data_IF_539152450615
#
_entry.id   IF_539152450615
#
_cell.length_a   1.000
_cell.length_b   1.000
_cell.length_c   1.000
_cell.angle_alpha   90.00
_cell.angle_beta   90.00
_cell.angle_gamma   90.00
#
_symmetry.space_group_name_H-M   'P 1'
#
loop_
_entity.id
_entity.type
_entity.pdbx_description
1 polymer ?
#
# COMPACT_ATOMS: atom_id res chain seq x y z
N UNK A 1 -10.66 -10.57 -11.07
CA UNK A 1 -11.06 -9.66 -9.84
C UNK A 1 -10.52 -10.33 -8.97
N UNK A 2 -9.98 -9.88 -7.87
CA UNK A 2 -8.82 -10.02 -6.69
C UNK A 2 -9.43 -10.73 -5.09
N UNK A 3 -9.24 -11.65 -5.01
CA UNK A 3 -9.50 -12.83 -3.64
C UNK A 3 -8.83 -11.66 -2.42
N UNK A 4 -9.54 -11.56 -1.48
CA UNK A 4 -9.83 -10.80 -0.25
C UNK A 4 -8.23 -10.31 -0.50
N UNK A 5 -8.39 -8.48 -0.85
CA UNK A 5 -7.88 -7.71 -0.35
C UNK A 5 -8.29 -7.38 0.98
N UNK A 6 -7.62 -7.82 2.05
CA UNK A 6 -7.96 -7.03 3.78
C UNK A 6 -7.59 -5.95 3.65
N UNK A 7 -8.21 -4.45 2.89
CA UNK A 7 -8.07 -3.14 3.83
C UNK A 7 -8.33 -2.96 4.57
N UNK A 8 -8.17 -2.58 5.73
CA UNK A 8 -8.36 -1.81 7.07
C UNK A 8 -8.09 0.09 6.62
N UNK A 9 -8.44 0.74 7.33
CA UNK A 9 -8.39 1.76 7.49
C UNK A 9 -8.28 2.41 8.94
N UNK A 10 -7.12 2.78 9.28
CA UNK A 10 -6.35 3.59 10.52
C UNK A 10 -6.61 5.13 10.79
N UNK A 11 -7.20 5.87 11.62
CA UNK A 11 -6.74 7.46 11.88
C UNK A 11 -5.71 7.30 13.09
N UNK A 12 -4.60 8.18 12.73
CA UNK A 12 -3.69 8.80 13.83
C UNK A 12 -3.80 10.16 13.68
N UNK A 13 -4.52 10.71 14.58
CA UNK A 13 -4.36 12.69 14.63
C UNK A 13 -3.12 12.84 15.09
N UNK A 14 -2.57 13.66 14.35
CA UNK A 14 -1.01 14.12 14.47
C UNK A 14 -0.73 15.98 15.11
N UNK A 15 -0.19 15.83 15.62
CA UNK A 15 0.57 17.25 16.03
C UNK A 15 1.97 17.77 15.78
N UNK A 16 2.46 19.39 15.23
CA UNK A 16 3.79 19.17 15.56
C UNK A 16 4.23 19.39 16.73
N UNK A 17 5.70 19.27 17.05
CA UNK A 17 5.65 19.36 18.75
C UNK A 17 5.83 20.87 18.85
N UNK A 18 5.76 21.73 18.28
CA UNK A 18 5.79 22.74 18.37
C UNK A 18 3.97 23.52 18.47
N UNK A 19 3.22 22.92 17.80
CA UNK A 19 2.02 22.81 18.27
C UNK A 19 1.59 23.87 19.45
N UNK A 20 1.32 23.05 20.45
CA UNK A 20 1.49 23.62 21.98
C UNK A 20 2.25 24.25 22.64
N UNK A 21 3.61 24.55 21.83
CA UNK A 21 4.13 25.51 22.85
C UNK A 21 4.40 26.79 22.55
N UNK A 22 3.86 27.38 23.16
CA UNK A 22 3.66 29.16 22.90
C UNK A 22 4.64 29.56 22.50
N UNK A 23 5.90 29.48 23.11
CA UNK A 23 7.47 29.92 22.69
C UNK A 23 7.79 29.42 21.72
N UNK A 24 7.34 28.71 21.17
CA UNK A 24 7.58 28.14 19.69
C UNK A 24 7.12 28.74 18.25
N UNK A 25 7.90 29.27 17.89
CA UNK A 25 8.26 30.20 16.46
C UNK A 25 7.86 29.42 15.25
N UNK A 26 8.68 28.21 15.45
CA UNK A 26 8.47 27.26 14.63
C UNK A 26 7.20 26.97 13.91
N UNK A 27 7.31 26.26 12.77
CA UNK A 27 5.80 26.26 11.70
C UNK A 27 5.00 25.16 12.57
N UNK A 28 4.23 25.13 12.68
CA UNK A 28 2.73 24.50 13.28
C UNK A 28 1.61 23.86 12.45
N UNK A 29 1.32 22.48 13.08
CA UNK A 29 0.46 21.81 12.37
C UNK A 29 -0.61 20.93 13.15
N UNK A 30 -1.62 20.63 13.05
CA UNK A 30 -2.83 19.62 13.48
C UNK A 30 -3.35 18.83 12.17
N UNK A 31 -3.95 17.42 12.91
CA UNK A 31 -4.60 17.19 12.08
C UNK A 31 -4.80 15.73 11.84
N UNK A 32 -5.35 14.81 10.70
CA UNK A 32 -4.90 13.60 10.77
C UNK A 32 -4.57 12.87 9.67
N UNK A 33 -4.27 11.77 9.60
CA UNK A 33 -3.31 10.66 8.72
C UNK A 33 -4.23 9.34 8.87
N UNK A 34 -4.91 8.93 7.74
CA UNK A 34 -5.56 8.12 7.26
C UNK A 34 -4.99 6.90 6.64
N UNK A 35 -4.24 5.66 7.23
CA UNK A 35 -3.58 4.61 6.67
C UNK A 35 -4.39 3.58 6.34
N UNK A 36 -3.92 3.08 4.94
CA UNK A 36 -4.92 1.79 4.04
C UNK A 36 -3.80 0.85 4.29
N UNK A 37 -3.71 -0.02 5.65
CA UNK A 37 -3.00 -1.07 5.53
C UNK A 37 -3.75 -2.22 4.83
N UNK A 38 -2.66 -3.22 4.72
CA UNK A 38 -3.46 -5.10 3.59
C UNK A 38 -3.12 -5.47 4.40
N UNK A 39 -3.94 -6.31 5.28
CA UNK A 39 -3.39 -7.78 5.89
C UNK A 39 -3.75 -8.90 5.30
N UNK A 40 -4.02 -8.87 4.02
CA UNK A 40 -4.23 -9.75 3.41
C UNK A 40 -2.76 -10.82 3.42
N UNK A 41 -2.07 -10.31 3.85
CA UNK A 41 -0.54 -11.12 3.89
C UNK A 41 0.67 -11.00 4.80
N UNK A 42 1.60 -11.73 5.02
CA UNK A 42 1.98 -11.79 6.24
C UNK A 42 2.95 -10.38 6.20
N UNK A 43 3.19 -9.59 5.04
CA UNK A 43 4.35 -8.69 4.54
C UNK A 43 3.41 -7.54 5.23
N UNK A 44 3.11 -6.90 6.09
CA UNK A 44 2.40 -5.66 6.42
C UNK A 44 2.94 -4.39 5.87
N UNK A 45 2.37 -3.17 5.14
CA UNK A 45 2.49 -2.20 3.86
C UNK A 45 1.44 -1.41 4.45
N UNK A 46 1.57 -0.25 4.26
CA UNK A 46 1.34 1.05 4.02
C UNK A 46 0.57 1.12 2.29
N UNK A 47 -0.43 0.73 2.03
CA UNK A 47 -0.53 1.05 0.16
C UNK A 47 -0.70 2.55 -0.06
N UNK A 48 -1.37 2.83 0.87
CA UNK A 48 -1.59 4.93 0.65
C UNK A 48 -2.39 5.04 1.98
N UNK A 49 -2.00 6.36 2.06
CA UNK A 49 -2.39 7.19 3.16
C UNK A 49 -2.59 8.61 2.68
N UNK A 50 -3.99 9.19 3.26
CA UNK A 50 -4.31 10.06 3.03
C UNK A 50 -4.08 11.50 4.42
N UNK A 51 -3.70 12.70 4.48
CA UNK A 51 -2.93 13.39 5.77
C UNK A 51 -4.23 14.58 5.31
N UNK A 52 -4.75 14.86 6.68
CA UNK A 52 -6.00 16.05 6.55
C UNK A 52 -5.39 17.01 7.41
N UNK A 53 -5.21 18.18 7.23
CA UNK A 53 -5.08 19.50 8.24
C UNK A 53 -6.59 20.23 8.56
N UNK A 54 -6.11 20.33 10.44
CA UNK A 54 -7.40 21.15 10.71
C UNK A 54 -6.63 22.39 11.03
N UNK A 55 -5.63 22.79 11.13
CA UNK A 55 -4.74 23.94 11.16
C UNK A 55 -3.15 23.55 10.21
N UNK A 56 -2.80 24.60 10.36
CA UNK A 56 -1.54 24.89 9.40
C UNK A 56 -0.69 26.27 9.43
N UNK A 57 0.26 26.21 9.80
CA UNK A 57 0.96 27.47 10.26
C UNK A 57 2.48 27.11 8.50
N UNK A 58 2.39 27.60 7.68
CA UNK A 58 3.95 27.39 7.06
C UNK A 58 4.78 28.54 7.40
N UNK A 59 5.89 28.02 7.60
CA UNK A 59 7.28 28.99 7.72
C UNK A 59 7.44 29.48 6.23
N UNK A 60 7.51 30.77 5.74
CA UNK A 60 7.85 31.17 4.55
C UNK A 60 9.24 30.93 4.29
N UNK A 61 9.94 31.01 5.33
CA UNK A 61 11.49 31.23 5.07
C UNK A 61 12.34 29.57 4.85
N UNK A 62 13.10 29.78 3.72
CA UNK A 62 13.17 28.24 3.63
C UNK A 62 15.09 28.33 3.64
N UNK A 63 15.88 27.55 4.13
CA UNK A 63 17.45 27.13 4.25
C UNK A 63 17.88 27.86 3.14
N UNK A 64 19.14 28.89 3.15
CA UNK A 64 19.75 28.90 1.90
C UNK A 64 20.43 27.67 1.14
N UNK A 65 20.79 26.66 1.40
CA UNK A 65 21.35 25.73 0.59
C UNK A 65 20.04 24.78 -0.09
N UNK A 66 19.07 24.97 0.22
CA UNK A 66 17.97 24.53 -0.51
C UNK A 66 17.42 25.20 -2.16
N UNK A 67 17.88 26.84 -1.84
CA UNK A 67 17.68 27.93 -3.05
C UNK A 67 18.75 26.91 -4.07
N UNK A 68 20.19 26.77 -2.79
CA UNK A 68 20.90 26.46 -4.36
C UNK A 68 21.31 25.26 -4.98
N UNK A 69 20.75 24.33 -3.92
CA UNK A 69 20.96 22.78 -4.34
C UNK A 69 19.12 22.19 -4.97
N UNK A 70 17.98 23.07 -4.91
CA UNK A 70 16.87 22.66 -5.62
C UNK A 70 16.37 21.04 -5.47
N UNK A 71 16.75 20.83 -4.45
CA UNK A 71 16.11 19.47 -3.90
C UNK A 71 14.78 19.13 -4.10
N UNK A 72 14.09 17.97 -4.50
CA UNK A 72 12.94 17.69 -4.58
C UNK A 72 11.48 18.21 -3.06
N UNK A 73 12.19 18.38 -2.41
CA UNK A 73 11.66 18.96 -1.15
C UNK A 73 11.23 20.26 -1.53
N UNK A 74 12.27 21.49 -2.29
CA UNK A 74 12.37 22.46 -2.69
C UNK A 74 11.12 22.65 -3.71
N UNK A 75 11.04 21.66 -4.50
CA UNK A 75 10.56 21.79 -5.79
C UNK A 75 8.83 21.26 -5.02
N UNK A 76 8.45 20.60 -4.47
CA UNK A 76 7.14 20.68 -3.88
C UNK A 76 6.95 21.49 -2.95
N UNK A 77 7.46 22.00 -2.69
CA UNK A 77 7.40 22.97 -1.86
C UNK A 77 6.80 24.48 -2.15
N UNK A 78 7.57 24.34 -3.39
CA UNK A 78 7.39 25.49 -4.57
C UNK A 78 6.09 25.41 -5.32
N UNK A 79 5.79 23.92 -5.42
CA UNK A 79 4.28 23.66 -5.77
C UNK A 79 3.10 24.67 -5.19
N UNK A 80 3.15 23.65 -3.79
CA UNK A 80 2.69 24.33 -2.71
C UNK A 80 2.33 25.76 -2.64
N UNK A 81 3.15 26.48 -2.45
CA UNK A 81 3.18 27.65 -2.32
C UNK A 81 2.82 28.38 -3.73
N UNK A 82 3.50 28.55 -4.66
CA UNK A 82 2.51 28.89 -6.29
C UNK A 82 1.03 28.76 -6.08
N UNK A 83 -0.10 27.57 -5.27
CA UNK A 83 -1.14 27.20 -5.27
C UNK A 83 -1.68 27.74 -4.20
N UNK A 84 -0.87 28.63 -3.33
CA UNK A 84 -1.41 29.42 -2.13
C UNK A 84 -0.99 30.58 -2.75
N UNK A 85 -0.71 31.52 -3.65
CA UNK A 85 0.00 32.44 -3.79
C UNK A 85 1.24 33.19 -2.94
N UNK A 86 1.82 32.47 -2.17
CA UNK A 86 2.83 32.73 -1.37
C UNK A 86 4.16 32.55 -2.24
N UNK A 87 5.01 32.63 -1.83
CA UNK A 87 6.52 32.64 -2.19
C UNK A 87 7.57 32.23 -1.17
N UNK A 88 8.25 31.29 -1.16
CA UNK A 88 9.42 31.16 -0.41
C UNK A 88 10.66 32.43 -0.83
N UNK A 89 11.63 32.62 0.52
CA UNK A 89 12.13 33.31 0.70
C UNK A 89 13.29 32.80 1.74
N UNK A 90 14.27 33.47 1.24
CA UNK A 90 15.58 33.42 2.28
C UNK A 90 15.68 33.24 3.40
N UNK A 91 15.76 32.57 4.41
CA UNK A 91 15.88 32.52 5.81
C UNK A 91 17.36 33.49 5.98
N UNK A 92 17.01 34.76 7.03
CA UNK A 92 18.20 35.57 7.53
C UNK A 92 18.76 34.99 8.45
N UNK A 93 18.86 34.20 9.02
CA UNK A 93 19.29 33.46 10.07
C UNK A 93 18.66 32.05 10.98
N UNK A 94 19.35 31.14 10.74
CA UNK A 94 18.97 29.75 11.37
C UNK A 94 17.88 30.23 12.30
N UNK A 95 18.13 30.86 12.99
CA UNK A 95 16.49 30.89 14.53
C UNK A 95 15.34 31.54 13.99
N UNK A 96 15.17 32.47 12.77
CA UNK A 96 14.20 33.21 12.51
C UNK A 96 13.10 32.19 11.15
N UNK A 97 11.87 32.65 11.84
CA UNK A 97 10.58 31.88 11.16
C UNK A 97 10.22 33.13 10.53
N UNK A 98 9.19 33.33 9.63
CA UNK A 98 8.30 33.74 9.16
C UNK A 98 6.73 32.96 9.16
N UNK A 99 6.02 33.17 10.02
CA UNK A 99 4.83 32.15 10.14
C UNK A 99 3.44 32.60 8.98
N UNK A 100 2.84 31.92 8.06
CA UNK A 100 2.12 32.14 7.67
C UNK A 100 0.82 31.58 8.01
N UNK A 101 -0.08 31.54 9.01
CA UNK A 101 -1.37 30.78 8.77
C UNK A 101 -2.79 30.88 7.63
N UNK A 102 -2.44 29.72 7.63
CA UNK A 102 -3.74 29.35 6.75
C UNK A 102 -5.08 29.62 7.05
N UNK A 103 -5.82 30.82 6.14
CA UNK A 103 -7.52 30.06 6.38
C UNK A 103 -8.45 29.06 5.66
N UNK A 104 -8.80 28.95 6.33
CA UNK A 104 -10.30 27.69 5.70
C UNK A 104 -10.15 27.57 4.03
N UNK A 105 -9.81 28.63 3.25
CA UNK A 105 -9.83 28.09 1.22
C UNK A 105 -8.55 27.76 1.33
N UNK A 106 -7.46 28.53 2.19
CA UNK A 106 -6.10 28.00 1.83
C UNK A 106 -5.84 26.43 2.43
N UNK A 107 -6.31 26.24 3.30
CA UNK A 107 -6.24 24.83 3.76
C UNK A 107 -7.01 23.78 3.10
N UNK A 108 -8.08 23.93 2.69
CA UNK A 108 -8.56 23.22 1.65
C UNK A 108 -7.49 23.20 0.22
N UNK A 109 -7.17 24.28 -0.08
CA UNK A 109 -5.84 23.65 -1.36
C UNK A 109 -5.06 22.88 -0.78
N UNK A 110 -4.09 23.16 0.78
CA UNK A 110 -3.44 22.51 0.91
C UNK A 110 -3.62 21.25 0.94
N UNK A 111 -4.88 20.73 1.85
CA UNK A 111 -5.42 19.69 1.46
C UNK A 111 -5.37 18.75 0.67
N UNK A 112 -6.30 19.15 -0.26
CA UNK A 112 -6.34 18.84 -1.95
C UNK A 112 -4.66 18.25 -2.35
N UNK A 113 -3.80 19.69 -2.06
CA UNK A 113 -2.46 19.48 -3.09
C UNK A 113 -1.67 18.43 -1.98
N UNK A 114 -1.62 18.15 -0.68
CA UNK A 114 -1.03 16.99 -0.15
C UNK A 114 -2.02 15.62 -0.31
N UNK A 115 -2.95 15.46 -0.85
CA UNK A 115 -3.72 14.40 -1.31
C UNK A 115 -3.04 14.13 -2.54
N UNK A 116 -3.07 15.09 -3.70
CA UNK A 116 -3.02 14.42 -5.47
C UNK A 116 -1.87 14.96 -5.72
N UNK A 117 -0.78 15.45 -4.80
CA UNK A 117 0.10 16.15 -5.72
C UNK A 117 1.44 16.31 -5.09
N UNK A 118 1.36 15.38 -4.00
CA UNK A 118 2.98 15.42 -3.34
C UNK A 118 3.04 13.92 -3.13
N UNK A 119 4.05 13.69 -3.49
CA UNK A 119 4.95 12.34 -3.94
C UNK A 119 5.84 11.76 -2.76
N UNK A 120 6.07 12.33 -2.09
CA UNK A 120 7.32 12.19 -1.04
C UNK A 120 6.61 11.26 0.52
N UNK A 121 7.66 11.10 1.36
CA UNK A 121 7.09 10.47 2.30
C UNK A 121 6.34 11.18 4.20
N UNK A 122 5.56 10.78 4.73
CA UNK A 122 5.01 11.23 5.93
C UNK A 122 6.06 12.29 6.93
N UNK A 123 7.09 11.98 6.85
CA UNK A 123 8.23 12.59 7.85
C UNK A 123 8.38 14.08 6.91
N UNK A 124 8.55 13.40 5.50
CA UNK A 124 9.16 14.93 4.97
C UNK A 124 8.13 15.66 4.33
N UNK A 125 7.23 16.00 4.65
CA UNK A 125 5.56 17.10 4.94
C UNK A 125 6.15 17.71 5.98
N UNK A 126 6.86 17.66 6.70
CA UNK A 126 7.28 18.81 7.79
C UNK A 126 8.55 19.47 7.15
N UNK A 127 9.28 18.72 6.10
CA UNK A 127 10.19 19.71 5.02
C UNK A 127 9.73 20.73 4.29
N UNK A 128 8.70 20.61 3.79
CA UNK A 128 7.50 21.13 3.15
C UNK A 128 6.71 22.33 3.96
N UNK A 129 6.42 22.08 4.89
CA UNK A 129 5.54 23.51 5.70
C UNK A 129 7.13 24.17 6.53
N UNK A 130 8.35 23.50 6.93
CA UNK A 130 9.22 24.20 7.72
C UNK A 130 10.23 25.11 6.64
N UNK A 131 9.99 24.55 5.68
CA UNK A 131 11.53 24.70 4.38
C UNK A 131 12.98 24.60 4.73
N UNK A 132 12.92 23.19 5.77
CA UNK A 132 14.33 22.82 6.32
C UNK A 132 14.22 20.87 6.65
N UNK A 133 15.41 20.10 6.70
CA UNK A 133 15.41 18.98 6.38
C UNK A 133 14.71 18.55 7.62
N UNK A 134 13.13 17.40 7.35
CA UNK A 134 12.65 17.05 8.87
C UNK A 134 13.53 16.30 9.66
N UNK A 135 13.72 16.86 10.92
CA UNK A 135 14.43 15.98 11.81
C UNK A 135 13.39 14.71 12.51
N UNK A 136 14.35 14.03 13.13
CA UNK A 136 13.46 12.74 13.83
C UNK A 136 14.57 11.24 12.60
N UNK A 137 14.95 10.12 13.31
CA UNK A 137 15.04 8.74 12.75
C UNK A 137 14.44 8.21 14.12
N UNK A 138 14.55 6.72 13.40
CA UNK A 138 14.64 5.40 14.61
C UNK A 138 15.71 5.53 15.49
N UNK A 139 16.96 6.04 15.35
CA UNK A 139 18.10 6.58 16.34
C UNK A 139 17.88 7.86 17.26
N UNK A 140 16.96 8.71 16.65
CA UNK A 140 16.78 9.90 17.16
C UNK A 140 15.36 10.15 17.48
N UNK A 141 14.42 9.72 17.87
CA UNK A 141 13.05 9.56 17.87
C UNK A 141 12.45 10.42 18.45
N UNK A 142 13.25 11.06 19.50
CA UNK A 142 12.58 12.75 19.92
C UNK A 142 13.16 13.63 19.17
N UNK A 143 13.60 13.18 17.99
CA UNK A 143 13.75 14.45 17.19
C UNK A 143 12.82 14.47 16.02
N UNK A 144 11.78 13.72 16.17
CA UNK A 144 11.03 13.87 15.32
C UNK A 144 9.96 14.86 15.66
N UNK A 145 9.44 15.69 14.27
CA UNK A 145 8.61 16.82 14.69
C UNK A 145 7.03 17.05 14.27
N UNK A 146 6.34 15.66 13.71
CA UNK A 146 5.33 15.40 13.67
C UNK A 146 5.03 14.42 14.66
N UNK A 147 4.30 14.06 15.16
CA UNK A 147 3.89 13.22 16.43
C UNK A 147 2.72 12.74 16.50
N UNK A 148 2.13 11.35 17.07
CA UNK A 148 0.86 11.24 17.45
C UNK A 148 0.67 11.61 18.19
N UNK A 149 -1.16 11.93 18.50
CA UNK A 149 -2.13 13.03 19.93
C UNK A 149 -2.89 11.77 20.20
N UNK A 150 -3.36 11.16 20.00
CA UNK A 150 -4.94 9.99 20.02
C UNK A 150 -4.42 8.70 20.34
N UNK A 151 -3.26 8.65 20.98
CA UNK A 151 -2.56 7.68 21.70
C UNK A 151 -3.41 7.26 22.93
N UNK A 152 -3.97 5.81 23.53
CA UNK A 152 -3.89 5.22 24.67
C UNK A 152 -2.75 5.30 25.66
N UNK A 153 -2.89 5.70 26.87
CA UNK A 153 -1.40 5.64 27.95
C UNK A 153 -0.30 4.21 27.41
N UNK A 154 -0.97 3.14 27.50
CA UNK A 154 -0.18 2.02 26.85
C UNK A 154 0.78 2.04 25.52
N UNK A 155 0.45 3.28 24.60
CA UNK A 155 1.05 3.58 23.68
C UNK A 155 1.48 4.85 23.45
N UNK A 156 1.87 5.57 24.42
CA UNK A 156 2.06 6.77 24.53
C UNK A 156 3.90 7.09 24.06
N UNK A 157 4.71 5.84 24.71
CA UNK A 157 5.58 5.73 24.22
C UNK A 157 5.79 5.72 22.73
N UNK A 158 5.18 5.40 21.45
CA UNK A 158 5.53 4.95 20.50
C UNK A 158 5.23 6.34 19.68
N UNK A 159 4.50 7.35 20.29
CA UNK A 159 4.28 8.58 19.92
C UNK A 159 5.16 9.46 19.01
N UNK A 160 6.06 9.37 19.40
CA UNK A 160 7.50 9.94 18.13
C UNK A 160 7.76 9.04 17.05
N UNK A 161 7.89 7.61 16.69
CA UNK A 161 7.92 6.88 15.93
C UNK A 161 7.25 6.73 14.54
N UNK A 162 6.21 6.62 14.94
CA UNK A 162 4.91 6.17 14.36
C UNK A 162 5.10 6.94 12.63
N UNK A 163 5.26 7.75 12.64
CA UNK A 163 5.39 8.42 11.48
C UNK A 163 6.53 7.88 10.82
N UNK A 164 7.86 7.65 11.28
CA UNK A 164 9.01 6.83 10.50
C UNK A 164 8.45 5.50 10.15
N UNK A 165 7.77 5.07 11.34
CA UNK A 165 7.46 3.29 11.56
C UNK A 165 6.64 3.12 9.92
N UNK A 166 5.41 4.47 9.67
CA UNK A 166 4.85 4.24 9.01
C UNK A 166 5.37 4.67 7.41
N UNK A 167 6.77 5.26 7.34
CA UNK A 167 7.97 5.46 6.04
C UNK A 167 8.23 4.69 5.70
N UNK A 168 8.68 3.72 6.45
CA UNK A 168 9.69 2.65 6.56
C UNK A 168 8.39 1.54 5.67
N UNK A 169 7.08 1.53 6.09
CA UNK A 169 6.62 0.16 5.78
C UNK A 169 5.52 0.79 4.56
N UNK A 170 5.87 2.32 4.23
CA UNK A 170 5.08 2.39 2.97
C UNK A 170 5.11 1.72 1.48
N UNK A 171 4.41 0.81 1.07
CA UNK A 171 4.70 0.67 -0.55
C UNK A 171 3.30 0.80 -1.34
N UNK A 172 3.40 1.84 -2.18
CA UNK A 172 2.51 2.68 -2.82
C UNK A 172 1.96 1.31 -3.83
N UNK A 173 0.79 0.83 -3.42
CA UNK A 173 0.25 -0.22 -4.19
C UNK A 173 -0.47 0.29 -5.57
N UNK A 174 -0.72 0.32 -6.46
CA UNK A 174 -1.69 0.82 -7.86
C UNK A 174 -3.09 0.39 -7.55
N UNK A 175 -3.45 -0.89 -7.10
CA UNK A 175 -4.44 -1.13 -7.51
C UNK A 175 -5.19 -1.31 -5.79
N UNK A 176 -4.58 -0.34 -4.93
CA UNK A 176 -5.38 -0.45 -4.05
C UNK A 176 -6.02 1.21 -4.34
N UNK A 177 -5.21 1.96 -5.37
CA UNK A 177 -5.40 2.92 -5.69
C UNK A 177 -6.32 3.20 -6.45
N UNK A 178 -6.34 2.46 -7.43
CA UNK A 178 -7.74 2.08 -8.34
C UNK A 178 -9.00 1.45 -8.02
N UNK A 179 -8.45 0.69 -7.02
CA UNK A 179 -10.12 0.65 -5.82
C UNK A 179 -10.41 2.24 -5.16
N UNK A 180 -9.96 2.77 -4.80
CA UNK A 180 -10.06 4.08 -4.01
C UNK A 180 -10.68 4.64 -4.87
N UNK A 181 -10.65 5.10 -5.75
CA UNK A 181 -10.83 5.85 -7.26
C UNK A 181 -12.58 5.37 -8.21
N UNK A 182 -12.37 3.68 -7.76
CA UNK A 182 -13.93 3.24 -7.96
C UNK A 182 -14.91 3.36 -7.15
N UNK A 183 -15.97 3.83 -7.35
CA UNK A 183 -17.60 4.42 -6.12
C UNK A 183 -17.71 3.07 -5.97
N UNK A 184 -17.79 1.82 -6.44
CA UNK A 184 -18.58 0.79 -6.64
C UNK A 184 -17.94 -0.34 -5.46
N UNK A 185 -16.45 0.38 -5.23
CA UNK A 185 -16.04 -0.49 -3.92
C UNK A 185 -15.86 0.41 -3.07
N UNK A 186 -16.36 1.79 -2.47
CA UNK A 186 -16.57 2.54 -1.58
C UNK A 186 -17.07 1.76 -0.23
N UNK A 187 -17.87 0.74 0.02
CA UNK A 187 -18.70 -0.73 0.62
C UNK A 187 -16.90 -1.09 1.42
N UNK A 188 -15.91 -1.44 0.68
CA UNK A 188 -14.85 -1.77 1.37
C UNK A 188 -13.84 -0.94 2.62
N UNK A 189 -14.42 0.18 2.43
CA UNK A 189 -13.66 1.20 3.14
C UNK A 189 -14.81 1.96 4.62
N UNK A 190 -15.76 0.73 4.51
CA UNK A 190 -16.47 0.98 5.54
C UNK A 190 -16.15 0.93 6.93
N UNK A 191 -15.00 0.95 7.24
CA UNK A 191 -14.66 0.95 9.18
C UNK A 191 -13.36 1.71 9.28
N UNK A 192 -13.05 3.01 9.22
CA UNK A 192 -12.42 4.28 10.10
C UNK A 192 -12.00 3.65 11.64
N UNK A 193 -10.87 2.75 11.75
CA UNK A 193 -10.32 2.82 12.81
C UNK A 193 -9.55 3.70 14.02
N UNK A 194 -9.76 3.02 14.77
CA UNK A 194 -8.29 3.88 15.75
C UNK A 194 -7.15 3.69 15.44
N UNK A 195 -6.26 4.19 15.41
CA UNK A 195 -4.57 4.65 15.50
C UNK A 195 -4.16 3.05 16.67
N UNK A 196 -5.08 3.17 17.76
CA UNK A 196 -4.76 2.23 18.94
C UNK A 196 -5.41 0.86 18.71
N UNK A 197 -6.04 0.80 17.49
CA UNK A 197 -6.58 -0.80 17.54
C UNK A 197 -4.94 -1.65 16.30
N UNK A 198 -5.08 -0.39 15.51
CA UNK A 198 -3.41 -1.10 14.86
C UNK A 198 -2.61 -1.32 15.36
N UNK A 199 -2.09 -0.77 16.44
CA UNK A 199 -1.48 -0.92 17.56
C UNK A 199 -1.77 -2.07 18.41
N UNK A 200 -2.84 -2.38 18.78
CA UNK A 200 -3.30 -3.56 19.70
C UNK A 200 -2.55 -4.89 18.65
N UNK A 201 -3.52 -4.68 17.48
CA UNK A 201 -2.98 -5.74 16.29
C UNK A 201 -1.59 -6.26 16.33
N UNK A 202 -0.58 -4.84 15.79
CA UNK A 202 0.50 -5.02 15.86
C UNK A 202 1.48 -5.55 16.59
N UNK A 203 1.59 -4.83 17.97
CA UNK A 203 2.29 -4.91 19.28
C UNK A 203 1.99 -6.44 19.95
N UNK A 204 0.67 -6.57 19.69
CA UNK A 204 0.21 -8.32 20.29
C UNK A 204 0.93 -9.43 19.16
N UNK A 205 0.70 -9.17 17.88
CA UNK A 205 0.15 -10.15 16.61
C UNK A 205 1.94 -11.05 16.35
N UNK A 206 1.82 -12.13 16.53
CA UNK A 206 2.74 -13.15 16.41
C UNK A 206 2.95 -12.98 14.79
N UNK A 207 2.09 -12.69 13.84
CA UNK A 207 1.87 -12.25 12.31
C UNK A 207 2.83 -11.55 11.75
N UNK A 208 3.25 -10.19 12.67
CA UNK A 208 4.55 -9.32 12.24
C UNK A 208 5.26 -9.44 13.13
N UNK A 209 6.12 -10.28 13.55
CA UNK A 209 6.85 -10.23 14.64
C UNK A 209 7.96 -9.40 14.17
N UNK A 210 9.15 -9.01 13.46
CA UNK A 210 9.67 -8.09 12.85
C UNK A 210 9.35 -6.62 13.35
N UNK A 211 8.09 -6.26 12.71
CA UNK A 211 6.97 -5.22 12.72
C UNK A 211 6.97 -4.32 14.49
N UNK A 212 6.57 -5.41 14.98
CA UNK A 212 6.24 -5.76 16.63
C UNK A 212 7.44 -5.46 16.89
N UNK A 213 8.69 -6.17 17.70
CA UNK A 213 9.77 -5.40 17.72
C UNK A 213 10.28 -4.14 17.30
N UNK A 214 10.41 -4.35 16.01
CA UNK A 214 11.22 -2.81 15.64
C UNK A 214 10.07 -1.57 16.42
N UNK A 215 8.95 -1.64 16.53
CA UNK A 215 8.28 -0.31 17.49
C UNK A 215 8.54 -0.42 18.94
N UNK A 216 8.84 -1.84 19.30
CA UNK A 216 9.56 -2.29 20.63
C UNK A 216 10.72 -1.55 20.96
N UNK A 217 11.72 -1.97 20.15
CA UNK A 217 13.13 -1.38 20.06
C UNK A 217 12.91 -0.21 19.88
N UNK A 218 12.52 0.71 19.35
CA UNK A 218 12.51 2.04 19.02
C UNK A 218 12.17 3.01 19.81
N UNK A 219 11.28 2.49 21.27
CA UNK A 219 10.34 3.41 22.15
C UNK A 219 11.22 4.45 22.85
N UNK A 220 10.85 5.57 23.03
CA UNK A 220 11.53 6.25 24.07
C UNK A 220 10.85 5.87 25.38
N UNK A 221 11.84 5.45 26.04
CA UNK A 221 11.42 5.63 27.29
C UNK A 221 11.81 6.68 27.82
N UNK A 222 10.66 7.74 28.36
CA UNK A 222 10.97 8.49 28.24
C UNK A 222 11.86 8.86 29.79
N UNK A 223 11.40 7.98 30.91
CA UNK A 223 11.85 8.02 32.26
C UNK A 223 13.75 7.39 32.58
N UNK A 224 14.45 7.70 31.25
CA UNK A 224 16.06 7.41 30.81
C UNK A 224 16.52 8.91 30.75
N UNK A 225 17.42 9.01 31.62
CA UNK A 225 18.27 10.25 31.13
C UNK A 225 18.71 9.82 29.17
N UNK A 226 19.09 11.21 28.87
CA UNK A 226 19.78 11.53 27.85
C UNK A 226 20.90 10.21 27.15
N UNK A 227 22.12 10.02 28.55
CA UNK A 227 22.78 9.25 28.16
C UNK A 227 22.82 7.79 27.81
N UNK A 228 21.69 7.17 28.94
CA UNK A 228 21.52 5.95 29.33
C UNK A 228 20.55 5.88 27.62
N UNK A 229 19.77 6.58 27.42
CA UNK A 229 18.90 6.29 26.14
C UNK A 229 19.85 6.36 24.94
N UNK A 230 20.99 6.94 24.90
CA UNK A 230 21.82 6.50 23.84
C UNK A 230 22.81 5.56 24.16
N UNK A 231 23.59 4.97 25.26
CA UNK A 231 23.84 3.78 25.49
C UNK A 231 22.66 2.55 25.00
N UNK A 232 21.51 2.52 24.96
CA UNK A 232 20.71 1.91 24.86
C UNK A 232 20.00 1.76 23.52
N UNK A 233 20.43 2.68 22.92
CA UNK A 233 20.16 2.83 20.98
C UNK A 233 21.64 2.67 20.64
N UNK A 234 22.15 2.76 21.01
CA UNK A 234 23.83 2.12 20.27
C UNK A 234 24.14 0.36 20.63
N UNK A 235 23.59 -0.19 21.73
CA UNK A 235 23.59 -0.96 21.95
C UNK A 235 22.61 -2.17 20.81
N UNK A 236 21.42 -1.53 20.45
CA UNK A 236 20.92 -2.59 19.69
C UNK A 236 20.33 -1.41 18.11
N UNK A 237 21.36 -0.69 17.56
CA UNK A 237 21.27 0.27 16.44
C UNK A 237 22.00 -0.80 15.40
N UNK A 238 22.45 -2.04 15.51
CA UNK A 238 22.68 -3.03 14.65
C UNK A 238 21.60 -3.17 13.95
N UNK A 239 20.72 -4.18 15.01
CA UNK A 239 19.69 -4.83 14.77
C UNK A 239 18.73 -3.92 14.50
N UNK A 240 18.15 -2.87 14.72
CA UNK A 240 17.31 -1.94 14.03
C UNK A 240 17.85 -1.70 12.47
N UNK A 241 19.13 -1.27 12.22
CA UNK A 241 19.15 -1.28 10.79
C UNK A 241 18.87 -2.34 10.14
N UNK A 242 19.22 -3.64 10.39
CA UNK A 242 19.05 -5.16 9.95
C UNK A 242 17.23 -5.30 9.64
N UNK A 243 16.99 -4.96 10.73
CA UNK A 243 15.39 -4.74 10.55
C UNK A 243 14.31 -4.01 9.58
N UNK A 244 15.26 -2.76 9.73
CA UNK A 244 14.94 -1.83 8.63
C UNK A 244 15.33 -2.21 7.14
N UNK A 245 16.16 -3.19 6.93
CA UNK A 245 16.71 -3.13 5.73
C UNK A 245 16.00 -4.57 5.55
N UNK A 246 15.45 -5.78 6.17
CA UNK A 246 14.60 -6.16 5.79
C UNK A 246 13.69 -5.94 5.20
N UNK A 247 12.62 -4.67 6.15
CA UNK A 247 11.37 -4.73 5.78
C UNK A 247 11.43 -3.95 4.22
N UNK A 248 12.52 -2.91 4.02
CA UNK A 248 13.22 -2.26 2.93
C UNK A 248 13.03 -3.39 1.59
N UNK A 249 14.20 -4.51 1.97
CA UNK A 249 13.84 -5.52 0.93
C UNK A 249 12.90 -6.39 0.59
N UNK A 250 11.79 -6.37 1.75
CA UNK A 250 10.51 -7.17 1.38
C UNK A 250 9.80 -5.92 0.44
N UNK A 251 9.04 -5.12 0.92
CA UNK A 251 8.98 -3.71 0.18
C UNK A 251 9.30 -3.55 -1.76
N UNK A 252 10.61 -3.90 -1.69
CA UNK A 252 11.46 -3.65 -2.78
C UNK A 252 10.45 -5.25 -3.56
N UNK A 253 10.82 -6.01 -2.91
CA UNK A 253 10.66 -7.76 -3.93
C UNK A 253 8.86 -7.35 -4.26
N UNK A 254 8.34 -6.55 -3.54
CA UNK A 254 6.67 -6.82 -3.71
C UNK A 254 6.38 -5.87 -5.11
N UNK A 255 7.17 -3.90 -5.13
CA UNK A 255 7.60 -3.72 -6.30
C UNK A 255 7.88 -4.82 -7.53
N UNK A 256 8.84 -5.77 -7.31
CA UNK A 256 9.06 -6.20 -8.76
C UNK A 256 8.47 -7.23 -8.88
N UNK A 257 7.89 -8.18 -7.86
CA UNK A 257 6.56 -8.59 -7.94
C UNK A 257 5.45 -7.96 -9.17
N UNK A 258 5.01 -7.08 -8.88
CA UNK A 258 3.62 -6.49 -9.79
C UNK A 258 4.30 -5.73 -10.86
N UNK A 259 5.89 -5.01 -11.05
CA UNK A 259 6.43 -4.93 -12.40
C UNK A 259 6.47 -6.54 -13.22
N UNK A 260 6.85 -7.31 -12.61
CA UNK A 260 7.34 -8.50 -12.98
C UNK A 260 5.64 -9.05 -13.90
N UNK A 261 4.62 -9.29 -12.49
CA UNK A 261 3.18 -9.53 -13.26
C UNK A 261 2.44 -8.38 -14.09
N UNK A 262 2.62 -7.08 -13.50
CA UNK A 262 2.18 -6.80 -15.32
C UNK A 262 2.54 -6.85 -16.65
N UNK A 263 4.15 -6.75 -16.65
CA UNK A 263 4.40 -7.48 -17.96
C UNK A 263 4.34 -9.35 -18.53
N UNK A 264 4.35 -9.80 -17.59
CA UNK A 264 3.76 -10.68 -18.05
C UNK A 264 2.14 -11.02 -18.25
N UNK A 265 1.33 -10.42 -17.37
CA UNK A 265 -0.15 -9.97 -18.20
C UNK A 265 -0.21 -9.37 -19.60
N UNK A 266 0.28 -8.75 -19.46
CA UNK A 266 1.15 -7.79 -20.69
C UNK A 266 1.69 -8.43 -22.11
N UNK A 267 2.03 -9.42 -21.84
CA UNK A 267 2.47 -10.71 -22.74
C UNK A 267 1.46 -11.91 -22.97
N UNK A 268 0.61 -11.88 -22.20
CA UNK A 268 -0.76 -13.11 -22.03
C UNK A 268 -1.76 -12.32 -22.53
N UNK A 269 -2.53 -11.01 -22.65
CA UNK A 269 -2.93 -10.47 -23.15
C UNK A 269 -3.20 -10.87 -24.73
N UNK A 270 -1.81 -10.66 -25.32
CA UNK A 270 -1.49 -10.96 -26.70
C UNK A 270 -1.32 -11.89 -27.34
N UNK A 271 -1.16 -13.35 -26.51
CA UNK A 271 -1.05 -14.36 -26.92
C UNK A 271 -2.76 -14.65 -27.81
N UNK A 272 -2.12 -15.55 -28.57
CA UNK A 272 -3.55 -16.44 -29.65
C UNK A 272 -3.81 -18.03 -28.97
N UNK A 273 -5.04 -17.43 -28.19
CA UNK A 273 -5.81 -18.33 -27.51
C UNK A 273 -6.74 -18.70 -28.23
N UNK A 274 -6.95 -20.47 -28.08
CA UNK A 274 -8.09 -20.37 -29.28
C UNK A 274 -8.45 -22.17 -28.76
N UNK A 275 -8.99 -21.60 -27.35
CA UNK A 275 -9.95 -23.12 -26.55
C UNK A 275 -11.34 -23.73 -26.77
N UNK A 276 -12.06 -22.18 -27.08
CA UNK A 276 -13.35 -22.13 -27.63
C UNK A 276 -13.75 -21.27 -28.99
N UNK A 277 -14.51 -22.11 -29.80
CA UNK A 277 -14.86 -21.09 -31.23
C UNK A 277 -15.29 -20.15 -31.06
N UNK A 278 -14.42 -19.16 -31.90
CA UNK A 278 -14.85 -17.41 -31.89
C UNK A 278 -15.94 -17.22 -32.61
N UNK A 279 -17.13 -16.94 -32.12
CA UNK A 279 -18.18 -16.17 -32.91
C UNK A 279 -18.12 -14.80 -33.53
N UNK A 280 -18.70 -14.49 -34.55
CA UNK A 280 -18.67 -13.55 -35.21
C UNK A 280 -19.74 -12.40 -34.22
N UNK A 281 -19.12 -11.42 -34.32
CA UNK A 281 -20.03 -10.41 -34.11
C UNK A 281 -19.50 -9.61 -32.49
N UNK A 282 -18.80 -10.76 -31.99
CA UNK A 282 -18.30 -10.55 -30.26
C UNK A 282 -16.99 -10.43 -30.10
N UNK A 283 -16.53 -9.61 -29.17
CA UNK A 283 -15.23 -9.24 -28.56
C UNK A 283 -14.87 -10.29 -27.46
N UNK A 284 -13.63 -10.63 -27.96
CA UNK A 284 -13.03 -11.40 -27.01
C UNK A 284 -11.89 -11.00 -26.16
N UNK A 285 -11.46 -11.92 -24.60
CA UNK A 285 -10.27 -11.75 -24.11
C UNK A 285 -9.72 -13.01 -23.78
N UNK A 286 -8.09 -13.24 -23.51
CA UNK A 286 -7.90 -14.30 -22.59
C UNK A 286 -8.57 -14.19 -20.91
N UNK A 287 -8.85 -15.16 -20.65
CA UNK A 287 -8.93 -14.92 -18.93
C UNK A 287 -8.27 -16.14 -18.55
N UNK A 288 -7.49 -15.63 -17.46
CA UNK A 288 -6.67 -16.55 -16.88
C UNK A 288 -7.39 -18.24 -15.92
N UNK A 289 -7.53 -18.72 -15.86
CA UNK A 289 -7.66 -20.00 -14.99
C UNK A 289 -7.71 -20.45 -14.08
N UNK A 290 -6.68 -20.36 -13.56
CA UNK A 290 -5.50 -19.67 -12.14
C UNK A 290 -5.78 -18.31 -11.87
N UNK A 291 -6.52 -17.63 -10.71
CA UNK A 291 -5.97 -16.09 -11.21
C UNK A 291 -4.84 -15.66 -10.80
N UNK A 292 -4.86 -14.53 -11.03
CA UNK A 292 -3.21 -13.71 -11.15
C UNK A 292 -3.69 -13.40 -9.81
N UNK A 293 -3.94 -12.56 -9.40
CA UNK A 293 -4.18 -12.54 -7.47
C UNK A 293 -3.74 -13.65 -6.52
N UNK A 294 -3.91 -15.26 -6.52
CA UNK A 294 -3.29 -16.23 -6.72
C UNK A 294 -2.30 -16.67 -6.57
N UNK A 295 -1.66 -16.29 -7.73
CA UNK A 295 -0.41 -16.15 -8.36
C UNK A 295 0.32 -15.42 -7.47
N UNK A 296 0.07 -14.16 -7.37
CA UNK A 296 0.62 -12.96 -7.05
C UNK A 296 1.03 -13.39 -5.20
N UNK A 297 -0.66 -13.61 -4.42
CA UNK A 297 -0.64 -13.83 -3.08
C UNK A 297 0.81 -15.49 -2.94
N UNK A 298 0.80 -16.49 -3.24
CA UNK A 298 1.69 -17.27 -3.79
C UNK A 298 3.57 -16.94 -3.70
N UNK A 299 3.52 -16.22 -4.51
CA UNK A 299 4.62 -15.03 -4.83
C UNK A 299 5.34 -14.22 -3.68
N UNK A 300 4.39 -13.78 -2.54
CA UNK A 300 4.39 -13.13 -1.59
C UNK A 300 4.83 -14.35 -0.50
N UNK A 301 4.00 -15.11 -0.52
CA UNK A 301 4.61 -16.25 0.75
C UNK A 301 5.77 -16.85 0.37
N UNK A 302 6.63 -16.94 -0.74
CA UNK A 302 7.63 -16.82 -0.84
C UNK A 302 9.27 -15.98 -0.10
N UNK A 303 8.12 -14.60 -0.28
CA UNK A 303 8.97 -13.27 0.44
C UNK A 303 9.22 -13.66 2.03
N UNK A 304 8.10 -14.07 2.55
CA UNK A 304 7.81 -14.59 3.68
C UNK A 304 8.53 -15.72 4.59
N UNK A 305 8.91 -16.94 3.73
CA UNK A 305 10.08 -17.56 3.49
C UNK A 305 11.82 -17.58 3.13
N UNK A 306 12.39 -16.10 3.18
CA UNK A 306 13.20 -15.30 2.86
C UNK A 306 14.02 -16.11 1.34
N UNK A 307 12.90 -16.21 0.03
CA UNK A 307 13.44 -16.58 -0.79
C UNK A 307 14.23 -15.54 -1.79
N UNK A 308 14.41 -15.88 -2.40
CA UNK A 308 15.15 -14.46 -3.56
C UNK A 308 14.13 -14.69 -5.10
N UNK A 309 14.35 -13.81 -5.37
CA UNK A 309 13.25 -13.82 -6.78
C UNK A 309 13.92 -14.10 -7.81
N UNK A 310 14.61 -14.96 -7.99
CA UNK A 310 15.54 -15.59 -8.96
C UNK A 310 15.39 -17.28 -8.67
N UNK A 311 15.20 -17.88 -7.50
CA UNK A 311 14.87 -18.76 -7.22
C UNK A 311 13.87 -19.81 -7.73
N UNK A 312 13.71 -21.29 -8.48
CA UNK A 312 13.20 -21.71 -9.46
C UNK A 312 11.73 -21.43 -8.93
N UNK A 313 10.96 -21.58 -7.67
CA UNK A 313 10.27 -21.60 -7.56
C UNK A 313 9.63 -19.96 -7.93
N UNK A 314 10.13 -19.04 -7.93
CA UNK A 314 9.56 -17.81 -8.23
C UNK A 314 9.42 -17.52 -10.02
N UNK A 315 10.33 -18.43 -10.52
CA UNK A 315 10.20 -18.27 -12.14
C UNK A 315 8.62 -19.11 -12.40
N UNK A 316 9.31 -20.03 -11.83
CA UNK A 316 7.42 -21.26 -12.11
C UNK A 316 6.35 -20.46 -11.81
N UNK A 317 6.20 -19.73 -10.87
CA UNK A 317 5.18 -18.66 -10.94
C UNK A 317 4.63 -18.09 -11.63
N UNK A 318 5.51 -17.40 -12.31
CA UNK A 318 5.86 -16.12 -13.35
C UNK A 318 5.06 -16.63 -14.43
N UNK A 319 5.79 -18.32 -15.00
CA UNK A 319 5.21 -18.77 -16.06
C UNK A 319 4.09 -19.24 -15.81
N UNK A 320 3.46 -19.20 -15.04
CA UNK A 320 1.96 -19.95 -14.74
C UNK A 320 1.11 -18.48 -15.73
N UNK A 321 1.48 -17.43 -15.57
CA UNK A 321 0.81 -16.04 -15.97
C UNK A 321 0.78 -15.97 -17.60
N UNK A 322 2.17 -16.94 -17.95
CA UNK A 322 1.97 -16.48 -19.44
C UNK A 322 1.71 -17.66 -20.58
N UNK A 323 1.47 -19.09 -19.14
CA UNK A 323 1.02 -20.65 -19.36
C UNK A 323 -0.06 -20.43 -20.93
N UNK A 324 -0.04 -20.97 -21.70
CA UNK A 324 -1.32 -21.06 -22.65
C UNK A 324 -2.42 -22.19 -22.02
N UNK A 325 -2.01 -23.10 -21.37
CA UNK A 325 -3.03 -23.92 -20.44
C UNK A 325 -3.60 -23.11 -19.11
N UNK A 326 -3.37 -22.07 -18.92
CA UNK A 326 -3.79 -20.97 -18.08
C UNK A 326 -4.99 -20.27 -18.48
N UNK A 327 -4.74 -20.09 -19.74
CA UNK A 327 -6.16 -19.43 -20.25
C UNK A 327 -6.92 -19.91 -21.11
N UNK A 328 -8.13 -18.98 -21.05
CA UNK A 328 -9.44 -19.77 -22.19
C UNK A 328 -9.88 -18.38 -22.88
N UNK A 329 -10.21 -18.23 -23.90
CA UNK A 329 -10.66 -17.34 -24.65
C UNK A 329 -12.15 -17.21 -24.67
N UNK A 330 -12.19 -16.05 -23.57
CA UNK A 330 -13.63 -15.70 -23.28
C UNK A 330 -14.41 -14.50 -23.92
N UNK A 331 -15.77 -14.50 -24.34
CA UNK A 331 -16.16 -13.46 -24.57
C UNK A 331 -16.18 -12.41 -23.26
N UNK A 332 -15.98 -11.04 -23.59
CA UNK A 332 -15.69 -9.95 -22.65
C UNK A 332 -16.64 -9.82 -21.36
N UNK A 333 -17.92 -10.09 -21.67
CA UNK A 333 -19.08 -10.27 -20.33
C UNK A 333 -18.75 -11.49 -20.04
N UNK A 334 -18.78 -12.91 -20.40
CA UNK A 334 -18.36 -13.76 -19.75
C UNK A 334 -17.29 -14.11 -18.93
N UNK A 335 -16.07 -13.73 -19.45
CA UNK A 335 -14.71 -13.40 -18.71
C UNK A 335 -15.19 -12.41 -17.35
N UNK A 336 -15.71 -11.67 -17.45
CA UNK A 336 -16.52 -10.61 -16.45
C UNK A 336 -16.88 -11.96 -15.16
N UNK A 337 -18.19 -12.37 -15.76
CA UNK A 337 -18.86 -13.53 -15.08
C UNK A 337 -18.13 -14.45 -14.35
N UNK A 338 -17.21 -15.10 -15.19
CA UNK A 338 -15.70 -16.06 -14.65
C UNK A 338 -15.15 -15.53 -13.60
N UNK A 339 -14.55 -14.52 -13.94
CA UNK A 339 -13.57 -14.03 -12.95
C UNK A 339 -13.93 -13.35 -11.71
N UNK A 340 -15.69 -12.96 -11.54
CA UNK A 340 -16.60 -12.85 -10.34
C UNK A 340 -16.61 -14.09 -9.74
N UNK A 341 -16.87 -14.90 -10.67
CA UNK A 341 -16.65 -16.49 -9.54
C UNK A 341 -18.14 -17.07 -9.81
N UNK A 342 -19.18 -16.55 -10.66
CA UNK A 342 -20.43 -17.16 -10.89
C UNK A 342 -20.48 -18.65 -11.49
N UNK A 343 -19.46 -19.12 -12.37
CA UNK A 343 -18.84 -20.17 -12.41
C UNK A 343 -17.93 -20.63 -12.22
N UNK A 344 -17.35 -21.78 -12.43
CA UNK A 344 -16.15 -22.57 -13.26
C UNK A 344 -16.13 -23.88 -13.77
N UNK A 345 -14.78 -24.05 -14.10
CA UNK A 345 -15.25 -25.43 -14.84
C UNK A 345 -14.44 -26.69 -14.05
N UNK A 346 -15.20 -28.27 -13.87
CA UNK A 346 -14.38 -29.08 -13.39
C UNK A 346 -13.56 -29.51 -14.06
N UNK A 347 -13.15 -31.00 -13.38
CA UNK A 347 -12.12 -31.53 -14.16
C UNK A 347 -12.43 -32.25 -15.87
N UNK A 348 -13.42 -32.48 -15.89
CA UNK A 348 -14.42 -32.70 -17.01
C UNK A 348 -14.01 -31.80 -18.43
N UNK A 349 -14.20 -30.23 -17.76
CA UNK A 349 -13.65 -29.41 -18.20
C UNK A 349 -15.53 -28.62 -18.45
N UNK A 350 -16.42 -29.10 -18.12
CA UNK A 350 -17.70 -28.84 -18.06
C UNK A 350 -18.31 -27.57 -16.99
N UNK A 351 -18.48 -26.71 -17.36
CA UNK A 351 -19.23 -25.42 -16.26
C UNK A 351 -20.25 -25.52 -15.05
N UNK A 352 -19.53 -25.63 -14.15
CA UNK A 352 -20.41 -25.21 -12.98
C UNK A 352 -20.79 -24.47 -12.18
N UNK A 353 -21.87 -23.82 -11.74
CA UNK A 353 -22.44 -22.74 -11.67
C UNK A 353 -21.61 -23.11 -9.77
N UNK A 354 -21.26 -21.64 -9.60
CA UNK A 354 -20.61 -21.06 -8.14
C UNK A 354 -21.38 -20.53 -7.29
N UNK A 355 -22.19 -20.00 -7.87
CA UNK A 355 -23.18 -18.63 -7.02
C UNK A 355 -24.42 -19.21 -7.16
N UNK A 356 -25.52 -18.67 -6.23
CA UNK A 356 -27.21 -19.79 -6.22
C UNK A 356 -28.03 -18.90 -6.81
N UNK A 357 -27.70 -17.56 -7.31
CA UNK A 357 -28.04 -16.61 -8.19
C UNK A 357 -28.15 -16.45 -9.77
N UNK A 358 -26.81 -17.26 -10.05
CA UNK A 358 -26.72 -17.36 -11.20
C UNK A 358 -27.57 -18.89 -12.36
N UNK A 359 -28.20 -18.94 -12.86
CA UNK A 359 -28.34 -19.95 -13.91
C UNK A 359 -27.57 -19.59 -15.00
N UNK A 360 -27.01 -21.05 -14.98
CA UNK A 360 -25.97 -21.08 -16.07
C UNK A 360 -27.24 -20.94 -17.84
N UNK A 361 -28.51 -21.54 -17.80
CA UNK A 361 -29.23 -21.86 -18.83
C UNK A 361 -30.30 -20.34 -19.27
N UNK A 362 -30.03 -19.35 -18.38
CA UNK A 362 -30.32 -17.77 -18.98
C UNK A 362 -30.27 -16.91 -19.39
N UNK A 363 -28.50 -17.69 -20.21
CA UNK A 363 -27.58 -16.72 -20.58
C UNK A 363 -27.14 -17.57 -21.62
N UNK A 364 -27.45 -16.91 -23.04
CA UNK A 364 -27.45 -17.93 -24.32
C UNK A 364 -25.74 -17.80 -24.40
N UNK A 365 -25.14 -16.64 -24.07
CA UNK A 365 -23.84 -16.65 -24.49
C UNK A 365 -22.55 -17.34 -23.50
N UNK A 366 -23.52 -18.35 -22.31
CA UNK A 366 -22.47 -19.68 -21.90
C UNK A 366 -22.85 -20.63 -22.74
N UNK A 367 -24.32 -20.59 -23.54
CA UNK A 367 -23.99 -21.80 -24.80
C UNK A 367 -22.87 -22.43 -25.19
N UNK A 368 -22.18 -21.84 -25.42
CA UNK A 368 -20.71 -21.66 -26.44
C UNK A 368 -19.55 -22.09 -25.24
N UNK A 369 -19.59 -21.94 -24.02
CA UNK A 369 -18.34 -22.10 -23.36
C UNK A 369 -19.28 -23.66 -21.86
N UNK A 370 -20.32 -24.36 -22.52
CA UNK A 370 -20.58 -25.46 -21.55
C UNK A 370 -19.44 -26.10 -20.93
N UNK A 371 -18.51 -26.30 -22.22
CA UNK A 371 -17.26 -27.42 -21.65
C UNK A 371 -16.49 -27.25 -22.78
N UNK A 372 -15.50 -27.26 -22.02
CA UNK A 372 -13.95 -27.24 -22.57
C UNK A 372 -13.52 -28.59 -23.96
N UNK A 373 -13.33 -28.12 -25.00
CA UNK A 373 -13.35 -29.43 -25.90
C UNK A 373 -11.87 -30.46 -25.73
N UNK A 374 -12.25 -31.55 -25.69
CA UNK A 374 -11.51 -32.69 -25.16
C UNK A 374 -10.41 -32.60 -25.45
N UNK A 375 -9.64 -32.16 -26.80
CA UNK A 375 -8.32 -31.98 -27.19
C UNK A 375 -7.81 -30.52 -26.71
N UNK A 376 -8.13 -29.61 -26.25
CA UNK A 376 -7.86 -28.90 -25.38
C UNK A 376 -7.70 -29.03 -24.04
N UNK A 377 -8.68 -30.37 -23.32
CA UNK A 377 -8.19 -29.80 -22.05
C UNK A 377 -7.19 -30.87 -21.74
N UNK A 378 -6.12 -30.15 -21.30
CA UNK A 378 -4.63 -30.77 -21.04
C UNK A 378 -4.66 -31.34 -19.35
N UNK A 379 -4.17 -31.92 -19.43
CA UNK A 379 -3.38 -32.31 -18.12
C UNK A 379 -3.46 -31.15 -16.71
N UNK A 380 -2.43 -30.26 -17.68
CA UNK A 380 -1.41 -29.01 -17.16
C UNK A 380 -3.19 -27.89 -17.11
N UNK A 381 -3.89 -27.94 -18.20
CA UNK A 381 -5.19 -26.49 -17.49
C UNK A 381 -6.05 -27.17 -16.51
N UNK A 382 -6.06 -29.09 -16.78
CA UNK A 382 -6.38 -30.00 -15.44
C UNK A 382 -6.72 -29.18 -14.30
N UNK A 383 -5.11 -29.04 -14.09
CA UNK A 383 -4.20 -29.01 -12.40
C UNK A 383 -4.63 -26.88 -12.75
N UNK A 384 -4.61 -26.38 -13.65
CA UNK A 384 -4.86 -25.28 -13.59
C UNK A 384 -6.61 -24.85 -12.64
N UNK A 385 -7.38 -25.69 -13.19
CA UNK A 385 -8.90 -25.74 -13.17
C UNK A 385 -9.16 -25.78 -11.20
N UNK A 386 -8.16 -26.94 -11.27
CA UNK A 386 -8.36 -27.65 -9.55
C UNK A 386 -7.61 -27.10 -8.55
N UNK A 387 -6.46 -26.42 -9.01
CA UNK A 387 -5.83 -24.97 -8.15
C UNK A 387 -6.68 -23.73 -7.85
N UNK A 388 -7.14 -23.31 -8.98
CA UNK A 388 -8.43 -22.55 -8.63
C UNK A 388 -9.78 -22.99 -7.79
N UNK A 389 -9.90 -23.93 -8.29
CA UNK A 389 -11.28 -24.29 -7.59
C UNK A 389 -11.20 -24.61 -5.69
N UNK A 390 -9.66 -25.27 -5.77
CA UNK A 390 -9.24 -25.57 -4.21
C UNK A 390 -9.37 -24.07 -3.59
N UNK A 391 -8.52 -22.70 -4.05
CA UNK A 391 -8.19 -21.24 -3.72
C UNK A 391 -9.08 -20.89 -3.44
N UNK A 392 -10.12 -21.00 -4.47
CA UNK A 392 -11.47 -20.23 -3.73
C UNK A 392 -12.78 -21.49 -2.99
N UNK A 393 -12.16 -22.44 -2.49
CA UNK A 393 -13.27 -23.17 -1.33
C UNK A 393 -14.04 -23.84 -2.74
N UNK A 394 -14.06 -24.24 -3.53
CA UNK A 394 -15.57 -24.28 -4.19
C UNK A 394 -15.11 -26.15 -4.21
N UNK A 395 -16.22 -26.67 -3.94
CA UNK A 395 -16.03 -28.21 -3.56
C UNK A 395 -16.92 -28.74 -5.14
N UNK A 396 -16.20 -28.72 -6.49
CA UNK A 396 -16.82 -29.17 -7.77
C UNK A 396 -15.83 -30.49 -8.17
N UNK A 397 -16.75 -31.49 -8.36
CA UNK A 397 -16.24 -32.99 -8.97
C UNK A 397 -15.73 -33.15 -10.09
#
# INVERSE_FOLDING_TARGET
MWSSIDIRVFRMHFETRSFNNEKSTSAKAKGYIDLYLDFSTKILYVPHWEIKFESLYLDLYTTPAWFKSRKKNFNLRKSLFDKLGLRQTNRPDKTENRLYELDQNELEIANKWFNEEYNSTLKNIISIIKGNNAGGSFKKPSAAEMIGVNLYNKYEEYKYNLTMFFDLITYKDKRILDLLENDENSMLIDKLESINDFLDYIVNSNKYPIHSNLLKLTTVKLNLSYEERKKFFVSKSAKIMDMEETIRDSNKKLSEIDKKIKRARSKASKMKINVFKREKGYSYENAHILDVAIIRNKLIELIDENKQLDDAEFLNLFDYITDENNMLNLQTQVHKWFDKGFFSFNKNGEITKTKNDFDINEYNELGFYKTIPKDKLTDERINYINLRNENRGLKID
#
